data_IF_307272076702
#
_entry.id   IF_307272076702
#
_cell.length_a   1.000
_cell.length_b   1.000
_cell.length_c   1.000
_cell.angle_alpha   90.00
_cell.angle_beta   90.00
_cell.angle_gamma   90.00
#
_symmetry.space_group_name_H-M   'P 1'
#
loop_
_entity.id
_entity.type
_entity.pdbx_description
1 polymer ?
#
# COMPACT_ATOMS: atom_id res chain seq x y z
N UNK A 1 13.41 -1.79 24.34
CA UNK A 1 13.70 -1.03 23.37
C UNK A 1 13.89 0.45 24.32
N UNK A 2 15.43 0.45 24.81
CA UNK A 2 15.46 1.46 25.94
C UNK A 2 16.44 2.42 25.62
N UNK A 3 16.84 2.86 24.42
CA UNK A 3 17.75 3.59 23.55
C UNK A 3 16.75 4.13 22.16
N UNK A 4 16.55 5.29 22.16
CA UNK A 4 15.95 5.49 20.60
C UNK A 4 17.21 6.22 19.54
N UNK A 5 18.21 6.25 20.21
CA UNK A 5 19.78 6.78 19.32
C UNK A 5 19.63 8.31 19.12
N UNK A 6 18.66 9.55 19.68
CA UNK A 6 18.41 10.36 19.63
C UNK A 6 19.92 10.53 19.59
N UNK A 7 20.33 11.98 18.59
CA UNK A 7 21.85 12.48 18.47
C UNK A 7 20.87 14.50 18.91
N UNK A 8 21.24 14.98 19.70
CA UNK A 8 20.82 16.26 20.20
C UNK A 8 21.55 17.39 19.43
N UNK A 9 21.31 18.32 18.56
CA UNK A 9 22.55 18.96 17.53
C UNK A 9 22.36 18.24 16.51
N UNK A 10 22.21 17.30 15.87
CA UNK A 10 22.01 16.40 15.22
C UNK A 10 22.07 17.41 13.81
N UNK A 11 23.17 16.46 12.60
CA UNK A 11 22.67 16.86 11.48
C UNK A 11 23.08 15.18 10.65
N UNK A 12 22.63 15.47 9.48
CA UNK A 12 22.35 14.13 7.91
C UNK A 12 23.12 14.84 7.13
N UNK A 13 24.46 13.98 6.78
CA UNK A 13 24.65 14.36 5.38
C UNK A 13 24.15 13.53 4.38
N UNK A 14 24.11 13.94 2.87
CA UNK A 14 23.72 13.02 1.96
C UNK A 14 24.40 13.45 0.92
N UNK A 15 24.89 12.02 -0.15
CA UNK A 15 25.34 12.70 -1.65
C UNK A 15 25.05 11.30 -2.38
N UNK A 16 23.88 11.42 -3.68
CA UNK A 16 23.59 10.53 -4.75
C UNK A 16 22.27 10.24 -4.22
N UNK A 17 21.36 10.78 -3.25
CA UNK A 17 20.52 9.85 -2.35
C UNK A 17 21.20 8.74 -1.34
N UNK A 18 22.22 8.77 -1.34
CA UNK A 18 22.75 7.85 -0.09
C UNK A 18 23.34 8.47 1.54
N UNK A 19 22.84 8.42 2.11
CA UNK A 19 23.18 8.63 3.78
C UNK A 19 25.09 8.15 3.89
N UNK A 20 25.48 9.66 3.80
CA UNK A 20 26.82 9.56 4.48
C UNK A 20 27.62 9.67 5.11
N UNK A 21 27.01 10.33 6.04
CA UNK A 21 27.31 11.09 7.59
C UNK A 21 25.65 11.36 8.33
N UNK A 22 26.02 10.28 9.77
CA UNK A 22 24.92 11.19 10.91
C UNK A 22 25.44 11.56 11.92
N UNK A 23 25.28 12.11 12.85
CA UNK A 23 25.93 12.77 13.76
C UNK A 23 25.94 14.04 14.74
N UNK A 24 26.58 14.71 15.36
CA UNK A 24 26.75 15.82 16.29
C UNK A 24 26.98 16.56 14.66
N UNK A 25 26.43 17.55 15.22
CA UNK A 25 26.54 18.90 13.47
C UNK A 25 27.79 19.35 13.71
N UNK A 26 28.75 19.78 14.70
CA UNK A 26 29.97 19.80 14.17
C UNK A 26 30.97 18.75 13.67
N UNK A 27 30.52 17.62 14.35
CA UNK A 27 31.28 16.59 13.49
C UNK A 27 31.06 15.98 12.27
N UNK A 28 29.76 16.26 11.77
CA UNK A 28 29.59 16.07 10.04
C UNK A 28 29.73 17.06 9.82
N UNK A 29 30.10 18.26 9.93
CA UNK A 29 30.49 19.44 9.19
C UNK A 29 32.49 18.95 9.10
N UNK A 30 32.80 18.29 10.23
CA UNK A 30 34.45 18.53 10.10
C UNK A 30 34.80 17.38 8.82
N UNK A 31 33.99 16.31 8.31
CA UNK A 31 33.80 15.26 7.52
C UNK A 31 33.30 15.33 6.51
N UNK A 32 32.72 16.72 5.85
CA UNK A 32 32.32 17.16 4.50
C UNK A 32 33.46 17.52 4.06
N UNK A 33 33.91 17.06 2.85
CA UNK A 33 34.76 17.48 1.65
C UNK A 33 34.48 18.73 0.69
N UNK A 34 32.96 18.44 0.73
CA UNK A 34 32.57 19.29 -0.49
C UNK A 34 32.39 20.61 -0.29
N UNK A 35 33.19 21.44 -1.09
CA UNK A 35 32.97 22.95 -1.22
C UNK A 35 31.59 23.45 -1.58
N UNK A 36 30.86 22.57 -2.27
CA UNK A 36 29.32 23.24 -2.43
C UNK A 36 28.63 21.99 -1.73
N UNK A 37 27.50 22.34 -0.47
CA UNK A 37 26.38 21.48 -0.63
C UNK A 37 25.33 23.01 -0.47
N UNK A 38 24.04 21.91 0.11
CA UNK A 38 22.65 22.37 -0.11
C UNK A 38 22.27 22.07 1.40
N UNK A 39 22.37 23.68 2.02
CA UNK A 39 22.13 23.16 3.41
C UNK A 39 20.75 23.68 3.75
N UNK A 40 19.64 22.14 4.66
CA UNK A 40 18.21 22.45 4.99
C UNK A 40 18.90 22.55 6.74
N UNK A 41 18.01 23.61 6.82
CA UNK A 41 17.78 23.97 8.07
C UNK A 41 16.74 23.19 8.87
N UNK A 42 16.99 22.15 10.23
CA UNK A 42 15.97 21.46 10.81
C UNK A 42 15.88 22.06 12.10
N UNK A 43 15.63 23.02 12.49
CA UNK A 43 15.65 23.80 13.66
C UNK A 43 14.65 23.58 14.54
N UNK A 44 14.65 23.34 15.64
CA UNK A 44 13.57 22.80 16.79
C UNK A 44 12.73 21.87 15.88
N UNK A 45 12.90 20.90 15.49
CA UNK A 45 12.23 19.73 14.27
C UNK A 45 13.35 18.30 14.52
N UNK A 46 12.72 17.58 14.51
CA UNK A 46 13.61 15.91 14.30
C UNK A 46 13.43 15.43 13.21
N UNK A 47 14.45 15.20 12.58
CA UNK A 47 14.99 14.34 11.61
C UNK A 47 14.90 12.76 11.79
N UNK A 48 13.62 12.14 11.30
CA UNK A 48 13.55 10.90 11.44
C UNK A 48 13.53 9.96 9.68
N UNK A 49 13.90 8.69 10.02
CA UNK A 49 13.88 8.12 8.94
C UNK A 49 12.27 8.11 8.34
N UNK A 50 12.13 7.98 6.77
CA UNK A 50 10.98 8.09 6.30
C UNK A 50 10.09 6.38 6.82
N UNK A 51 8.31 7.16 7.16
CA UNK A 51 7.94 6.09 7.40
C UNK A 51 7.34 4.95 6.59
N UNK A 52 7.33 3.90 7.29
CA UNK A 52 6.91 2.49 5.94
C UNK A 52 5.83 2.11 6.46
N UNK A 53 4.49 2.40 5.89
CA UNK A 53 3.35 1.67 5.56
C UNK A 53 2.93 0.62 5.39
N UNK A 54 3.96 -0.62 5.72
CA UNK A 54 3.50 -2.15 5.65
C UNK A 54 2.10 -2.62 4.98
N UNK A 55 0.98 -2.23 5.12
CA UNK A 55 -0.64 -2.95 4.60
C UNK A 55 -1.16 -1.97 3.96
N UNK A 56 -1.24 -1.52 3.66
CA UNK A 56 -2.48 -0.58 2.50
C UNK A 56 -3.03 -1.24 1.08
N UNK A 57 -4.44 -1.10 0.55
CA UNK A 57 -4.88 -1.11 -0.49
C UNK A 57 -5.41 0.08 -0.64
N UNK A 58 -4.22 1.25 -1.37
CA UNK A 58 -4.16 2.38 -2.33
C UNK A 58 -5.33 2.67 -3.40
N UNK A 59 -5.27 1.08 -4.23
CA UNK A 59 -5.55 1.23 -5.41
C UNK A 59 -7.06 0.48 -5.11
N UNK A 60 -8.12 1.59 -5.61
CA UNK A 60 -9.44 1.19 -5.41
C UNK A 60 -10.46 1.91 -5.92
N UNK A 61 -11.47 1.31 -6.45
CA UNK A 61 -12.57 2.38 -7.25
C UNK A 61 -13.53 3.36 -6.48
N UNK A 62 -13.61 2.84 -5.57
CA UNK A 62 -14.87 3.73 -4.97
C UNK A 62 -14.99 3.63 -3.33
N UNK A 63 -15.05 4.26 -2.39
CA UNK A 63 -15.67 4.85 -0.95
C UNK A 63 -16.59 3.81 -0.47
N UNK A 64 -16.87 3.84 0.79
CA UNK A 64 -17.85 3.61 1.58
C UNK A 64 -18.07 4.05 2.37
N UNK A 65 -18.64 5.46 2.73
CA UNK A 65 -18.87 6.73 3.66
C UNK A 65 -20.45 6.07 4.11
N UNK A 66 -21.20 5.76 3.18
CA UNK A 66 -22.34 4.81 3.54
C UNK A 66 -22.72 4.01 4.52
N UNK A 67 -21.31 3.31 4.75
CA UNK A 67 -21.27 2.10 5.79
C UNK A 67 -21.03 2.50 6.91
N UNK A 68 -20.06 3.59 7.36
CA UNK A 68 -19.82 4.38 8.09
C UNK A 68 -21.52 5.10 9.42
N UNK A 69 -22.24 5.41 8.42
CA UNK A 69 -22.93 5.70 8.96
C UNK A 69 -24.38 4.54 9.40
N UNK A 70 -24.13 3.87 8.68
CA UNK A 70 -24.89 2.31 9.30
C UNK A 70 -24.47 1.86 10.47
N UNK A 71 -23.12 1.91 10.35
CA UNK A 71 -22.58 1.19 11.47
C UNK A 71 -22.88 2.53 13.17
N UNK A 72 -22.91 3.45 12.60
CA UNK A 72 -23.07 4.64 13.78
C UNK A 72 -24.46 4.06 14.16
N UNK A 73 -25.75 3.62 13.26
CA UNK A 73 -27.10 3.41 13.52
C UNK A 73 -27.03 2.27 14.44
N UNK A 74 -26.13 0.94 14.08
CA UNK A 74 -26.15 -0.26 15.34
C UNK A 74 -26.48 -1.29 14.25
N UNK A 75 -26.36 -0.95 12.82
CA UNK A 75 -26.32 -2.13 11.79
C UNK A 75 -24.86 -3.23 12.11
N UNK A 76 -25.16 -4.20 12.21
CA UNK A 76 -24.40 -5.81 11.85
C UNK A 76 -23.82 -5.50 10.73
N UNK A 77 -22.52 -5.96 11.33
CA UNK A 77 -21.34 -6.49 9.77
C UNK A 77 -22.44 -6.90 8.61
N UNK A 78 -22.86 -7.74 9.28
CA UNK A 78 -23.98 -9.05 8.30
C UNK A 78 -24.93 -8.21 7.41
N UNK A 79 -25.86 -7.38 8.33
CA UNK A 79 -26.87 -6.76 7.79
C UNK A 79 -26.17 -5.40 6.57
N UNK A 80 -24.96 -5.28 6.97
CA UNK A 80 -24.20 -4.10 5.63
C UNK A 80 -24.13 -4.90 4.74
N UNK A 81 -23.53 -6.10 4.33
CA UNK A 81 -23.45 -7.32 3.55
C UNK A 81 -24.35 -7.44 2.74
N UNK A 82 -25.70 -7.69 3.48
CA UNK A 82 -26.75 -8.56 2.95
C UNK A 82 -27.19 -7.29 1.99
N UNK A 83 -26.65 -5.85 2.58
CA UNK A 83 -27.38 -4.87 1.53
C UNK A 83 -26.51 -4.37 0.15
N UNK A 84 -24.98 -5.40 0.03
CA UNK A 84 -24.67 -5.22 -0.73
C UNK A 84 -23.12 -3.96 -0.78
N UNK A 85 -23.23 -4.24 0.45
CA UNK A 85 -21.70 -3.21 1.29
C UNK A 85 -20.85 -4.21 1.24
N UNK A 86 -19.72 -3.31 2.46
CA UNK A 86 -18.22 -4.92 2.59
C UNK A 86 -17.74 -4.82 1.42
N UNK A 87 -16.89 -5.38 1.10
CA UNK A 87 -15.52 -5.77 -0.36
C UNK A 87 -16.19 -5.85 -1.36
N UNK A 88 -17.33 -7.11 -1.30
CA UNK A 88 -18.36 -6.40 -2.41
C UNK A 88 -18.78 -5.11 -3.42
N UNK A 89 -19.36 -4.34 -2.54
CA UNK A 89 -18.96 -2.59 -3.03
C UNK A 89 -18.00 -2.26 -3.67
N UNK A 90 -16.73 -2.40 -2.93
CA UNK A 90 -15.44 -1.88 -3.44
C UNK A 90 -15.30 -2.34 -4.50
N UNK A 91 -15.33 -3.68 -5.00
CA UNK A 91 -14.69 -4.88 -5.68
C UNK A 91 -15.61 -4.14 -6.73
N UNK A 92 -17.16 -4.17 -7.21
CA UNK A 92 -17.77 -3.54 -7.75
C UNK A 92 -17.19 -2.21 -8.57
N UNK A 93 -17.07 -1.54 -7.31
CA UNK A 93 -16.29 0.09 -7.84
C UNK A 93 -14.86 0.15 -8.35
N UNK A 94 -13.82 -0.69 -8.22
CA UNK A 94 -13.07 -1.26 -8.78
C UNK A 94 -12.98 -1.56 -10.10
N UNK A 95 -13.67 -2.53 -10.60
CA UNK A 95 -14.21 -3.33 -11.87
C UNK A 95 -14.54 -2.34 -12.78
N UNK A 96 -15.48 -1.60 -12.41
CA UNK A 96 -16.00 -0.29 -13.20
C UNK A 96 -15.34 0.79 -13.31
N UNK A 97 -14.19 0.69 -13.04
CA UNK A 97 -12.61 1.96 -12.95
C UNK A 97 -11.98 1.65 -13.89
N UNK A 98 -12.06 2.49 -14.84
CA UNK A 98 -10.79 2.86 -15.75
C UNK A 98 -9.61 2.77 -15.04
N UNK A 99 -8.23 2.28 -15.90
CA UNK A 99 -6.79 2.65 -15.46
C UNK A 99 -6.65 3.76 -15.20
N UNK A 100 -7.10 4.83 -15.91
CA UNK A 100 -6.73 6.53 -15.46
C UNK A 100 -7.30 7.14 -14.21
N UNK A 101 -8.78 6.45 -14.00
CA UNK A 101 -9.15 7.04 -12.58
C UNK A 101 -8.40 6.16 -11.60
N UNK A 102 -8.38 4.89 -11.66
CA UNK A 102 -7.58 4.03 -10.62
C UNK A 102 -5.98 5.25 -10.16
N UNK A 103 -5.16 4.76 -11.48
CA UNK A 103 -3.75 5.92 -11.59
C UNK A 103 -4.11 7.16 -10.42
N UNK A 104 -5.29 8.21 -11.00
CA UNK A 104 -5.52 9.40 -10.50
C UNK A 104 -5.69 9.23 -9.20
N UNK A 105 -6.80 8.22 -8.57
CA UNK A 105 -6.75 8.50 -7.23
C UNK A 105 -5.78 7.71 -6.35
N UNK A 106 -5.13 6.64 -6.95
CA UNK A 106 -4.11 6.24 -6.40
C UNK A 106 -2.77 7.22 -6.20
N UNK A 107 -2.66 7.97 -6.92
CA UNK A 107 -1.30 9.10 -7.30
C UNK A 107 -1.93 10.23 -6.05
N UNK A 108 -3.38 10.84 -5.72
CA UNK A 108 -3.77 11.27 -4.60
C UNK A 108 -3.48 10.85 -3.12
N UNK A 109 -3.93 9.39 -2.88
CA UNK A 109 -3.65 8.80 -1.84
C UNK A 109 -1.86 8.53 -1.51
N UNK A 110 -1.52 8.56 -2.31
CA UNK A 110 0.31 8.25 -2.40
C UNK A 110 0.26 9.88 -2.14
N UNK A 111 -0.01 11.12 -2.11
CA UNK A 111 0.24 12.45 -2.06
C UNK A 111 0.30 12.42 -0.84
N UNK A 112 -1.36 11.99 0.05
CA UNK A 112 -2.22 12.06 1.40
C UNK A 112 -0.75 10.83 2.51
N UNK A 113 -0.43 9.89 2.19
CA UNK A 113 0.52 9.58 3.05
C UNK A 113 2.06 9.81 2.81
N UNK A 114 2.45 10.59 2.10
CA UNK A 114 3.48 11.51 1.86
C UNK A 114 3.62 12.65 2.20
N UNK A 115 2.69 13.46 2.33
CA UNK A 115 2.54 14.19 3.51
C UNK A 115 2.70 14.19 4.84
N UNK A 116 1.99 12.99 5.40
CA UNK A 116 2.45 12.30 6.66
C UNK A 116 3.62 11.51 7.29
N UNK A 117 4.83 12.03 5.93
CA UNK A 117 6.23 11.14 6.49
C UNK A 117 6.50 10.05 6.03
N UNK A 118 5.38 9.22 5.07
CA UNK A 118 5.24 8.21 4.74
C UNK A 118 6.65 8.06 3.22
N UNK A 119 7.24 6.91 2.91
CA UNK A 119 8.37 7.01 2.12
C UNK A 119 7.81 5.71 1.26
N UNK A 120 7.41 4.96 2.03
CA UNK A 120 7.44 3.67 1.10
C UNK A 120 5.83 2.97 1.67
N UNK A 121 5.21 2.51 0.89
CA UNK A 121 3.99 1.61 1.29
C UNK A 121 4.40 0.23 0.59
N UNK A 122 3.59 -0.27 1.06
CA UNK A 122 2.98 -2.17 0.70
C UNK A 122 1.84 -1.57 0.39
N UNK A 123 1.46 -1.71 -1.19
CA UNK A 123 0.38 -1.81 -1.89
C UNK A 123 -0.04 -3.33 -2.03
N UNK A 124 -1.60 -3.84 -1.87
CA UNK A 124 -2.12 -5.03 -1.94
C UNK A 124 -3.07 -4.38 -3.08
N UNK A 125 -3.02 -5.47 -3.68
CA UNK A 125 -4.06 -5.93 -4.70
C UNK A 125 -5.66 -6.54 -4.09
N UNK A 126 -6.21 -6.78 -4.74
CA UNK A 126 -7.82 -7.67 -3.97
C UNK A 126 -8.74 -7.10 -3.74
N UNK A 127 -8.73 -6.29 -4.59
CA UNK A 127 -10.37 -5.45 -4.81
C UNK A 127 -10.70 -5.44 -6.32
N UNK A 128 -10.02 -6.32 -7.14
CA UNK A 128 -10.88 -6.59 -8.36
C UNK A 128 -11.40 -8.14 -8.62
N UNK A 129 -10.42 -9.12 -7.68
CA UNK A 129 -11.13 -10.48 -7.30
C UNK A 129 -11.20 -11.30 -8.96
N UNK A 130 -10.61 -11.00 -9.83
CA UNK A 130 -10.43 -11.64 -11.39
C UNK A 130 -9.55 -10.67 -11.83
N UNK A 131 -9.07 -11.88 -13.08
CA UNK A 131 -7.85 -11.68 -13.61
C UNK A 131 -7.14 -10.31 -14.32
N UNK A 132 -8.37 -9.66 -15.03
CA UNK A 132 -8.41 -8.20 -15.44
C UNK A 132 -8.32 -7.16 -14.71
N UNK A 133 -8.97 -7.29 -13.44
CA UNK A 133 -8.94 -5.82 -12.78
C UNK A 133 -7.47 -5.98 -11.87
N UNK A 134 -7.41 -7.72 -11.27
CA UNK A 134 -6.25 -7.29 -10.52
C UNK A 134 -4.91 -6.97 -11.25
N UNK A 135 -4.75 -7.32 -12.65
CA UNK A 135 -3.22 -6.92 -13.22
C UNK A 135 -3.72 -5.53 -13.39
N UNK A 136 -5.21 -4.73 -13.33
CA UNK A 136 -4.91 -3.14 -13.79
C UNK A 136 -4.77 -2.68 -12.49
N UNK A 137 -5.42 -2.93 -11.22
CA UNK A 137 -4.45 -2.15 -10.14
C UNK A 137 -2.55 -2.56 -9.83
N UNK A 138 -2.31 -4.01 -10.47
CA UNK A 138 -1.05 -4.07 -10.15
C UNK A 138 -0.31 -3.04 -10.95
N UNK A 139 -0.19 -2.93 -11.94
CA UNK A 139 0.00 -1.93 -13.19
C UNK A 139 0.08 -0.79 -12.72
N UNK A 140 -0.78 -0.27 -12.53
CA UNK A 140 -1.13 1.24 -11.83
C UNK A 140 -0.17 1.63 -10.54
N UNK A 141 -0.16 0.52 -9.54
CA UNK A 141 0.96 0.14 -8.19
C UNK A 141 2.27 0.43 -9.29
N UNK A 142 2.82 -0.45 -10.36
CA UNK A 142 4.29 -0.04 -10.75
C UNK A 142 3.91 1.19 -11.23
N UNK A 143 3.33 1.92 -12.22
CA UNK A 143 3.07 2.63 -12.86
C UNK A 143 3.49 4.24 -11.80
N UNK A 144 2.92 4.30 -10.99
CA UNK A 144 3.32 5.04 -9.79
C UNK A 144 4.58 4.97 -8.91
N UNK A 145 5.10 3.75 -9.15
CA UNK A 145 6.43 3.45 -8.11
C UNK A 145 7.56 3.89 -8.85
N UNK A 146 7.00 4.48 -10.73
CA UNK A 146 7.88 4.86 -11.58
C UNK A 146 7.94 6.61 -11.15
N UNK A 147 7.03 6.95 -11.33
CA UNK A 147 6.46 8.27 -10.94
C UNK A 147 6.20 9.27 -9.92
N UNK A 148 6.04 8.97 -8.82
CA UNK A 148 6.02 9.05 -7.71
C UNK A 148 7.41 8.76 -6.94
N UNK A 149 7.49 9.64 -5.90
CA UNK A 149 8.89 10.18 -5.15
C UNK A 149 8.58 9.11 -3.83
N UNK A 150 7.75 8.50 -3.59
CA UNK A 150 7.44 7.40 -2.58
C UNK A 150 8.15 5.83 -3.22
N UNK A 151 8.96 4.71 -2.90
CA UNK A 151 8.61 3.09 -3.34
C UNK A 151 7.22 2.65 -2.73
N UNK A 152 6.69 2.22 -4.51
CA UNK A 152 5.68 1.34 -4.03
C UNK A 152 5.97 0.05 -4.08
N UNK A 153 5.73 -0.62 -2.92
CA UNK A 153 5.76 -2.14 -3.09
C UNK A 153 5.21 -2.88 -3.20
N UNK A 154 4.73 -3.49 -4.73
CA UNK A 154 3.24 -4.43 -5.02
C UNK A 154 3.36 -5.71 -4.17
N UNK A 155 1.82 -5.87 -3.62
CA UNK A 155 1.44 -6.94 -3.35
C UNK A 155 0.43 -8.04 -4.12
N UNK A 156 0.60 -9.27 -4.72
CA UNK A 156 -0.80 -9.85 -5.03
C UNK A 156 -1.10 -10.20 -3.82
N UNK A 157 -2.86 -10.22 -3.76
CA UNK A 157 -3.38 -10.26 -2.67
C UNK A 157 -5.60 -11.09 -3.73
N UNK A 158 -5.10 -11.07 -4.41
CA UNK A 158 -6.36 -12.18 -5.28
C UNK A 158 -7.11 -12.74 -4.31
N UNK A 159 -6.52 -13.97 -3.12
CA UNK A 159 -7.18 -13.95 -2.54
C UNK A 159 -7.92 -13.72 -0.77
N UNK A 160 -8.00 -12.00 -1.29
CA UNK A 160 -8.83 -11.61 -0.06
C UNK A 160 -10.10 -11.82 -0.30
N UNK A 161 -10.94 -12.39 -1.00
CA UNK A 161 -12.49 -12.80 -0.37
C UNK A 161 -12.49 -13.86 -2.08
N UNK A 162 -13.75 -14.41 -1.93
CA UNK A 162 -14.45 -15.06 -2.81
C UNK A 162 -15.46 -14.28 -3.46
N UNK A 163 -15.34 -14.17 -4.85
CA UNK A 163 -16.46 -12.81 -5.49
C UNK A 163 -17.75 -13.61 -5.41
N UNK A 164 -18.64 -12.83 -5.88
CA UNK A 164 -20.01 -13.54 -6.09
C UNK A 164 -20.00 -14.66 -7.11
N UNK A 165 -19.61 -14.14 -7.96
CA UNK A 165 -19.28 -15.07 -9.56
C UNK A 165 -19.13 -16.24 -9.08
N UNK A 166 -18.03 -17.40 -7.57
CA UNK A 166 -17.74 -18.30 -7.16
C UNK A 166 -18.23 -18.40 -5.66
N UNK A 167 -19.48 -17.76 -5.45
CA UNK A 167 -20.19 -17.94 -4.19
C UNK A 167 -20.51 -19.19 -4.50
N UNK A 168 -20.17 -20.17 -3.24
CA UNK A 168 -20.57 -21.35 -2.47
C UNK A 168 -19.58 -22.77 -3.69
N UNK A 169 -18.52 -21.73 -4.06
CA UNK A 169 -17.66 -22.44 -4.91
C UNK A 169 -16.28 -21.98 -4.61
N UNK A 170 -15.62 -22.17 -3.58
CA UNK A 170 -14.23 -21.29 -2.65
C UNK A 170 -13.16 -21.84 -3.80
N UNK A 171 -13.05 -23.92 -3.79
CA UNK A 171 -12.45 -24.64 -4.34
C UNK A 171 -12.09 -24.37 -5.88
N UNK A 172 -13.06 -23.80 -6.60
CA UNK A 172 -12.95 -23.39 -8.17
C UNK A 172 -12.51 -21.92 -8.07
N UNK A 173 -12.83 -21.08 -7.03
CA UNK A 173 -12.05 -19.78 -7.12
C UNK A 173 -10.49 -19.88 -6.57
N UNK A 174 -10.16 -20.78 -5.88
CA UNK A 174 -8.92 -21.40 -5.97
C UNK A 174 -8.42 -21.74 -6.81
N UNK A 175 -8.81 -22.61 -7.31
CA UNK A 175 -8.25 -23.31 -8.90
C UNK A 175 -7.78 -22.08 -9.95
N UNK A 176 -9.09 -21.35 -9.97
CA UNK A 176 -8.73 -20.42 -11.12
C UNK A 176 -7.64 -19.24 -10.83
N UNK A 177 -7.21 -18.77 -9.35
CA UNK A 177 -6.16 -18.14 -8.84
C UNK A 177 -4.71 -18.97 -9.22
N UNK A 178 -4.85 -19.82 -9.10
CA UNK A 178 -3.50 -21.14 -9.66
C UNK A 178 -3.06 -20.75 -11.19
N UNK A 179 -4.27 -21.75 -11.69
CA UNK A 179 -3.96 -21.89 -12.96
C UNK A 179 -4.01 -20.93 -13.87
N UNK A 180 -4.82 -19.80 -13.47
CA UNK A 180 -5.25 -18.43 -15.09
C UNK A 180 -4.48 -17.39 -13.73
N UNK A 181 -4.61 -17.22 -13.23
CA UNK A 181 -4.21 -15.43 -12.55
C UNK A 181 -2.78 -15.41 -11.66
N UNK A 182 -2.68 -16.28 -11.46
CA UNK A 182 -0.91 -16.31 -10.67
C UNK A 182 0.20 -16.58 -11.96
N UNK A 183 -0.14 -17.56 -13.03
CA UNK A 183 0.66 -17.28 -13.99
C UNK A 183 0.42 -15.85 -14.83
N UNK A 184 -0.25 -15.50 -15.31
CA UNK A 184 -0.70 -14.37 -15.91
C UNK A 184 -0.04 -12.79 -15.37
N UNK A 185 -0.24 -12.84 -13.69
CA UNK A 185 0.28 -11.63 -12.85
C UNK A 185 2.33 -12.47 -13.22
N UNK A 186 2.36 -13.44 -13.19
CA UNK A 186 3.96 -13.75 -12.85
C UNK A 186 4.67 -13.22 -14.13
N UNK A 187 3.91 -13.67 -15.56
CA UNK A 187 4.18 -13.01 -16.63
C UNK A 187 5.07 -11.31 -17.02
N UNK A 188 3.53 -10.60 -16.00
CA UNK A 188 4.21 -9.50 -15.99
C UNK A 188 5.14 -8.26 -15.26
N UNK A 189 5.91 -9.40 -14.10
CA UNK A 189 6.91 -9.15 -13.22
C UNK A 189 6.44 -7.35 -12.50
N UNK A 190 5.11 -7.47 -12.19
CA UNK A 190 4.97 -6.33 -11.82
C UNK A 190 4.79 -6.81 -10.05
N UNK A 191 4.78 -7.68 -9.24
CA UNK A 191 4.63 -8.17 -8.48
C UNK A 191 5.65 -8.61 -7.90
N UNK A 192 6.10 -7.92 -6.44
CA UNK A 192 7.06 -8.32 -5.31
C UNK A 192 6.62 -9.42 -4.21
N UNK A 193 5.81 -9.26 -4.30
CA UNK A 193 5.06 -10.25 -2.86
C UNK A 193 3.45 -10.98 -3.66
N UNK A 194 3.40 -12.19 -2.65
CA UNK A 194 2.22 -12.56 -2.68
C UNK A 194 1.57 -12.94 -1.67
N UNK A 195 0.38 -12.67 -1.30
CA UNK A 195 -0.41 -12.48 0.03
C UNK A 195 -2.07 -13.76 0.13
N UNK A 196 -2.02 -14.04 1.26
CA UNK A 196 -3.67 -14.42 1.45
C UNK A 196 -4.22 -13.62 2.56
N UNK A 197 -5.40 -13.25 2.52
CA UNK A 197 -6.30 -12.94 3.77
C UNK A 197 -6.64 -14.27 4.32
N UNK A 198 -6.46 -14.95 5.12
CA UNK A 198 -7.41 -15.64 6.07
C UNK A 198 -7.46 -15.44 7.52
N UNK A 199 -8.61 -15.40 7.25
CA UNK A 199 -9.60 -15.12 9.08
C UNK A 199 -9.02 -16.14 9.62
N UNK A 200 -9.21 -15.83 11.11
CA UNK A 200 -8.69 -16.35 12.12
C UNK A 200 -9.74 -17.60 12.94
N UNK A 201 -10.96 -17.50 12.23
CA UNK A 201 -12.56 -18.07 12.25
C UNK A 201 -12.09 -19.52 11.30
N UNK A 202 -11.16 -19.06 10.30
CA UNK A 202 -10.79 -20.70 9.29
C UNK A 202 -9.62 -21.18 9.52
N UNK A 203 -9.17 -20.81 10.47
CA UNK A 203 -7.91 -21.52 11.21
C UNK A 203 -8.43 -22.45 11.35
N UNK A 204 -8.60 -23.86 10.97
CA UNK A 204 -9.06 -24.57 11.20
C UNK A 204 -7.97 -25.73 11.65
N UNK A 205 -7.93 -25.81 13.24
CA UNK A 205 -6.83 -26.67 14.28
C UNK A 205 -5.85 -27.62 13.46
N UNK A 206 -5.19 -27.78 13.71
CA UNK A 206 -4.04 -29.15 13.05
C UNK A 206 -4.75 -30.16 13.42
#
# INVERSE_FOLDING_TARGET
MSDLGVIVDGAVAMSDGVITHVGPTEEVLRNIHAEDYLEIRAENQAVLPGFVDSHTHFIFGGYREEEFSWRLRGDSYMSIMERGGGIVNTMKATRESDFDTLWDRGEERLDELFSMGVTTVEGKSGYGLDLQTELVQLRVMSDLNESHPMDVVSTFLGAHAVPPEFAGRTDDYVDYMIEEVLPAIRAEHTVTFCDVFLSLIHISEP
#
